data_IF_735071781047
#
_entry.id   IF_735071781047
#
_cell.length_a   1.000
_cell.length_b   1.000
_cell.length_c   1.000
_cell.angle_alpha   90.00
_cell.angle_beta   90.00
_cell.angle_gamma   90.00
#
_symmetry.space_group_name_H-M   'P 1'
#
loop_
_entity.id
_entity.type
_entity.pdbx_description
1 polymer ?
#
# COMPACT_ATOMS: atom_id res chain seq x y z
N UNK A 1 -11.09 4.63 26.39
CA UNK A 1 -10.92 3.45 25.84
C UNK A 1 -12.15 2.61 25.87
N UNK A 2 -13.29 2.11 24.13
CA UNK A 2 -14.15 1.39 24.51
C UNK A 2 -13.71 0.15 24.64
N UNK A 3 -15.09 -1.10 25.71
CA UNK A 3 -14.06 -2.57 25.15
C UNK A 3 -13.82 -3.15 23.74
N UNK A 4 -14.18 -2.58 23.22
CA UNK A 4 -14.19 -3.23 21.35
C UNK A 4 -12.64 -2.76 21.19
N UNK A 5 -12.07 -1.65 21.59
CA UNK A 5 -10.60 -0.96 21.42
C UNK A 5 -10.10 -2.11 22.15
N UNK A 6 -10.47 -1.96 23.39
CA UNK A 6 -9.67 -3.29 24.03
C UNK A 6 -9.58 -4.72 23.67
N UNK A 7 -10.41 -5.07 23.19
CA UNK A 7 -10.44 -6.38 22.78
C UNK A 7 -9.89 -6.71 21.62
N UNK A 8 -9.84 -5.55 20.41
CA UNK A 8 -8.51 -5.29 19.26
C UNK A 8 -6.99 -5.41 19.71
N UNK A 9 -7.00 -4.84 20.62
CA UNK A 9 -5.52 -4.76 20.93
C UNK A 9 -4.78 -5.87 21.77
N UNK A 10 -6.08 -6.56 22.74
CA UNK A 10 -5.63 -7.78 23.12
C UNK A 10 -5.65 -9.20 22.14
N UNK A 11 -6.55 -9.21 21.11
CA UNK A 11 -6.27 -9.91 19.77
C UNK A 11 -5.28 -9.87 19.23
N UNK A 12 -4.58 -8.72 18.64
CA UNK A 12 -3.77 -7.92 18.35
C UNK A 12 -2.16 -8.85 19.11
N UNK A 13 -1.85 -8.05 20.21
CA UNK A 13 -0.83 -8.60 21.05
C UNK A 13 -1.08 -9.96 21.21
N UNK A 14 -1.87 -10.77 21.38
CA UNK A 14 -1.91 -12.34 21.47
C UNK A 14 -1.51 -13.31 20.08
N UNK A 15 -2.10 -12.24 18.79
CA UNK A 15 -1.66 -12.71 17.94
C UNK A 15 -0.41 -13.02 17.48
N UNK A 16 0.45 -11.50 17.95
CA UNK A 16 1.89 -11.35 17.81
C UNK A 16 2.65 -12.32 18.58
N UNK A 17 2.21 -12.66 19.65
CA UNK A 17 2.80 -13.86 20.17
C UNK A 17 2.66 -15.04 19.50
N UNK A 18 2.01 -15.49 18.89
CA UNK A 18 2.13 -16.86 17.95
C UNK A 18 0.22 -17.53 18.67
N UNK A 19 -0.63 -17.03 19.34
CA UNK A 19 -1.51 -17.96 19.51
C UNK A 19 -2.41 -18.04 18.69
N UNK A 20 -3.27 -18.83 18.30
CA UNK A 20 -4.10 -19.45 17.57
C UNK A 20 -5.39 -18.93 17.71
N UNK A 21 -5.98 -18.47 16.92
CA UNK A 21 -7.29 -17.05 16.40
C UNK A 21 -8.17 -18.48 17.43
N UNK A 22 -8.55 -19.60 17.53
CA UNK A 22 -9.43 -20.23 18.29
C UNK A 22 -9.31 -19.65 19.98
N UNK A 23 -7.68 -19.87 20.33
CA UNK A 23 -7.68 -19.37 21.59
C UNK A 23 -7.81 -17.72 22.32
N UNK A 24 -7.56 -17.05 21.23
CA UNK A 24 -7.78 -15.45 20.86
C UNK A 24 -8.90 -15.60 21.17
N UNK A 25 -9.93 -16.52 20.72
CA UNK A 25 -11.59 -16.07 20.51
C UNK A 25 -12.08 -16.43 21.56
N UNK A 26 -11.68 -17.69 22.37
CA UNK A 26 -12.07 -17.77 23.80
C UNK A 26 -11.68 -17.11 24.91
N UNK A 27 -10.25 -16.43 25.09
CA UNK A 27 -10.07 -15.24 25.81
C UNK A 27 -10.47 -13.78 25.71
N UNK A 28 -11.28 -13.19 24.66
CA UNK A 28 -11.77 -12.00 24.61
C UNK A 28 -13.37 -12.38 24.20
N UNK A 29 -14.19 -13.66 24.23
CA UNK A 29 -15.42 -13.71 24.35
C UNK A 29 -15.86 -13.59 22.83
N UNK A 30 -15.49 -13.66 21.59
CA UNK A 30 -15.74 -13.73 20.20
C UNK A 30 -15.36 -14.25 19.29
N UNK A 31 -16.23 -14.31 18.46
CA UNK A 31 -16.01 -15.67 16.97
C UNK A 31 -14.87 -15.26 16.52
N UNK A 32 -14.54 -16.56 15.96
CA UNK A 32 -13.06 -16.13 15.20
C UNK A 32 -12.87 -15.37 13.60
N UNK A 33 -14.43 -15.63 13.51
CA UNK A 33 -14.64 -13.98 12.22
C UNK A 33 -14.51 -12.93 12.39
N UNK A 34 -14.68 -12.42 14.23
CA UNK A 34 -14.57 -11.30 14.75
C UNK A 34 -13.10 -11.30 15.09
N UNK A 35 -12.15 -11.96 15.62
CA UNK A 35 -10.72 -11.84 16.05
C UNK A 35 -9.72 -11.87 14.40
N UNK A 36 -10.20 -12.37 13.40
CA UNK A 36 -9.79 -12.20 12.09
C UNK A 36 -9.96 -10.66 11.87
N UNK A 37 -11.41 -10.35 12.35
CA UNK A 37 -11.10 -8.42 11.50
C UNK A 37 -10.69 -7.61 12.85
N UNK A 38 -10.53 -7.85 13.78
CA UNK A 38 -9.96 -6.92 15.04
C UNK A 38 -8.10 -7.15 14.34
N UNK A 39 -7.40 -8.40 14.27
CA UNK A 39 -6.36 -8.39 13.79
C UNK A 39 -6.07 -7.74 12.94
N UNK A 40 -6.61 -8.19 11.63
CA UNK A 40 -6.45 -7.22 10.57
C UNK A 40 -6.49 -5.87 10.68
N UNK A 41 -7.52 -5.28 11.33
CA UNK A 41 -7.70 -3.65 11.41
C UNK A 41 -6.58 -3.31 12.42
N UNK A 42 -5.93 -3.78 13.13
CA UNK A 42 -5.03 -3.27 14.22
C UNK A 42 -3.36 -3.43 13.32
N UNK A 43 -3.38 -4.63 12.40
CA UNK A 43 -2.16 -4.89 11.21
C UNK A 43 -2.33 -3.53 10.53
N UNK A 44 -3.62 -3.27 10.02
CA UNK A 44 -3.51 -2.37 9.15
C UNK A 44 -3.23 -0.87 9.29
N UNK A 45 -3.35 -0.86 11.06
CA UNK A 45 -3.16 0.70 11.22
C UNK A 45 -1.95 0.99 11.74
N UNK A 46 -1.30 -0.15 12.06
CA UNK A 46 0.42 -0.38 12.27
C UNK A 46 1.05 -0.32 11.34
N UNK A 47 0.64 -1.74 10.43
CA UNK A 47 1.93 -1.88 9.35
C UNK A 47 2.37 -0.60 8.17
N UNK A 48 0.67 0.03 7.44
CA UNK A 48 0.14 0.56 6.54
C UNK A 48 1.06 2.11 6.60
N UNK A 49 1.30 2.93 7.62
CA UNK A 49 2.24 4.39 7.79
C UNK A 49 3.63 3.71 7.27
N UNK A 50 3.92 2.65 7.71
CA UNK A 50 5.57 2.04 7.41
C UNK A 50 5.91 1.73 6.15
N UNK A 51 4.79 0.45 5.38
CA UNK A 51 4.97 0.48 4.17
C UNK A 51 4.88 1.46 3.26
N UNK A 52 3.70 1.97 3.43
CA UNK A 52 3.45 3.44 2.59
C UNK A 52 4.74 4.47 2.75
N UNK A 53 5.54 4.79 3.87
CA UNK A 53 7.01 5.26 3.59
C UNK A 53 7.88 4.36 2.92
N UNK A 54 8.16 2.96 3.15
CA UNK A 54 8.62 1.75 1.83
C UNK A 54 8.37 2.54 0.66
N UNK A 55 7.22 2.02 0.19
CA UNK A 55 6.63 2.66 -0.97
C UNK A 55 7.41 4.31 -1.46
N UNK A 56 6.86 4.76 -1.25
CA UNK A 56 7.29 6.68 -1.39
C UNK A 56 8.89 6.11 -1.82
N UNK A 57 10.18 5.75 -0.78
CA UNK A 57 11.36 5.49 -0.84
C UNK A 57 11.36 5.01 -2.57
N UNK A 58 10.99 3.30 -2.32
CA UNK A 58 11.04 2.76 -3.55
C UNK A 58 11.13 3.42 -4.62
N UNK A 59 9.67 3.80 -4.96
CA UNK A 59 9.19 4.55 -5.95
C UNK A 59 9.92 5.86 -6.65
N UNK A 60 11.07 6.33 -5.74
CA UNK A 60 11.71 7.29 -6.65
C UNK A 60 13.36 6.80 -6.09
N UNK A 61 13.67 5.95 -5.79
CA UNK A 61 14.98 5.61 -5.21
C UNK A 61 15.63 4.20 -6.05
N UNK A 62 14.70 3.41 -6.02
CA UNK A 62 14.90 1.76 -6.46
C UNK A 62 13.65 0.98 -7.12
N UNK A 63 13.79 -0.01 -7.35
CA UNK A 63 13.12 -1.37 -8.23
C UNK A 63 11.67 -1.64 -7.44
N UNK A 64 11.03 -1.00 -7.45
CA UNK A 64 9.93 -0.98 -7.08
C UNK A 64 9.37 -2.36 -7.50
N UNK A 65 9.05 -2.92 -8.54
CA UNK A 65 8.81 -4.63 -8.94
C UNK A 65 9.01 -5.58 -7.92
N UNK A 66 10.71 -5.42 -8.18
CA UNK A 66 11.61 -6.39 -6.67
C UNK A 66 11.19 -5.71 -5.39
N UNK A 67 10.90 -5.07 -4.79
CA UNK A 67 10.33 -5.12 -3.68
C UNK A 67 8.74 -5.56 -3.29
N UNK A 68 7.95 -5.25 -4.07
CA UNK A 68 6.75 -5.87 -4.16
C UNK A 68 6.25 -7.33 -4.59
N UNK A 69 7.50 -7.89 -5.31
CA UNK A 69 7.53 -9.27 -5.37
C UNK A 69 8.09 -9.81 -3.59
N UNK A 70 9.15 -9.27 -3.15
CA UNK A 70 9.44 -9.83 -1.95
C UNK A 70 8.47 -9.67 -0.75
N UNK A 71 7.26 -8.90 -0.59
CA UNK A 71 6.96 -8.89 -0.21
C UNK A 71 5.94 -9.36 0.78
N UNK A 72 5.32 -9.98 2.13
CA UNK A 72 4.17 -11.22 2.84
C UNK A 72 3.31 -11.46 2.07
N UNK A 73 2.34 -12.07 2.09
CA UNK A 73 1.21 -12.20 1.30
C UNK A 73 0.09 -11.05 2.42
N UNK A 74 0.55 -10.94 3.43
CA UNK A 74 0.17 -10.15 4.59
C UNK A 74 0.26 -8.68 4.52
N UNK A 75 1.36 -8.03 3.88
CA UNK A 75 1.24 -7.28 3.15
C UNK A 75 0.90 -6.47 2.16
N UNK A 76 1.12 -7.40 0.98
CA UNK A 76 0.34 -7.47 -0.34
C UNK A 76 -0.82 -7.22 -0.22
N UNK A 77 -1.47 -8.11 0.96
CA UNK A 77 -2.75 -7.83 1.01
C UNK A 77 -3.72 -6.84 1.70
N UNK A 78 -2.50 -6.02 2.86
CA UNK A 78 -2.76 -4.91 2.95
C UNK A 78 -2.83 -3.54 1.99
N UNK A 79 -1.96 -3.84 1.31
CA UNK A 79 -1.65 -2.50 -0.24
C UNK A 79 -3.00 -2.66 -1.06
N UNK A 80 -3.42 -3.78 -0.77
CA UNK A 80 -4.02 -4.21 -1.58
C UNK A 80 -5.59 -3.54 -1.56
N UNK A 81 -5.85 -3.88 -0.24
CA UNK A 81 -7.11 -3.44 0.59
C UNK A 81 -7.23 -1.30 0.60
N UNK A 82 -5.80 -1.07 1.46
CA UNK A 82 -6.14 0.32 1.16
C UNK A 82 -6.47 0.91 0.21
N UNK A 83 -5.48 0.31 -1.02
CA UNK A 83 -6.00 1.30 -2.34
C UNK A 83 -7.03 0.44 -3.12
N UNK A 84 -7.98 0.18 -2.57
CA UNK A 84 -8.93 -0.72 -2.64
C UNK A 84 -9.20 -1.44 -4.38
N UNK A 85 -7.73 -2.28 -4.42
CA UNK A 85 -7.26 -3.19 -5.77
C UNK A 85 -8.10 -4.51 -5.69
N UNK A 86 -8.36 -5.11 -7.09
CA UNK A 86 -8.96 -6.35 -7.15
C UNK A 86 -7.81 -7.30 -6.81
N UNK A 87 -7.81 -8.85 -7.30
CA UNK A 87 -7.02 -10.27 -6.96
C UNK A 87 -7.77 -10.75 -5.67
N UNK A 88 -7.40 -12.07 -5.88
CA UNK A 88 -7.85 -12.78 -4.87
C UNK A 88 -6.31 -13.71 -4.82
N UNK A 89 -5.67 -14.44 -5.79
CA UNK A 89 -3.90 -14.79 -5.55
C UNK A 89 -3.46 -13.91 -4.94
N UNK A 90 -1.95 -14.04 -4.49
CA UNK A 90 -0.69 -13.65 -4.64
C UNK A 90 -0.36 -12.81 -5.55
N UNK A 91 -0.35 -13.79 -6.73
CA UNK A 91 -0.22 -13.11 -7.58
C UNK A 91 -0.81 -12.22 -8.73
N UNK A 92 -2.54 -12.30 -8.45
CA UNK A 92 -3.27 -10.99 -8.90
C UNK A 92 -3.11 -9.83 -8.04
N UNK A 93 -2.57 -10.24 -6.94
CA UNK A 93 -3.11 -8.45 -6.09
C UNK A 93 -1.10 -7.95 -6.36
N UNK A 94 -0.36 -8.78 -6.40
CA UNK A 94 0.90 -8.34 -7.19
C UNK A 94 0.87 -7.36 -8.21
N UNK A 95 -0.17 -8.16 -8.93
CA UNK A 95 -0.45 -7.71 -10.37
C UNK A 95 -0.84 -6.57 -10.89
N UNK A 96 -1.88 -6.41 -9.70
CA UNK A 96 -3.07 -5.37 -9.76
C UNK A 96 -2.61 -3.82 -9.18
N UNK A 97 -1.17 -4.15 -8.10
CA UNK A 97 -0.38 -2.98 -7.31
C UNK A 97 0.21 -2.85 -8.39
N UNK A 98 1.52 -3.43 -9.19
CA UNK A 98 1.96 -3.33 -9.71
C UNK A 98 1.37 -2.01 -11.12
N UNK A 99 0.28 -2.95 -11.31
CA UNK A 99 -0.53 -1.95 -12.35
C UNK A 99 -1.16 -0.32 -11.98
N UNK A 100 -1.29 -0.54 -11.06
CA UNK A 100 -1.96 0.23 -9.82
C UNK A 100 -0.56 1.48 -9.98
N UNK A 101 0.48 1.18 -9.68
CA UNK A 101 1.52 2.18 -9.40
C UNK A 101 2.46 2.96 -10.90
N UNK A 102 2.04 2.19 -11.92
CA UNK A 102 2.52 1.97 -13.46
C UNK A 102 1.79 3.02 -13.58
N UNK A 103 0.44 2.87 -13.84
CA UNK A 103 -0.73 3.62 -14.11
C UNK A 103 -0.15 5.18 -13.65
N UNK A 104 -0.15 5.01 -12.29
CA UNK A 104 0.03 6.55 -11.70
C UNK A 104 1.66 7.31 -11.51
N UNK A 105 2.72 6.52 -11.60
CA UNK A 105 3.99 6.61 -11.67
C UNK A 105 4.57 7.58 -12.34
N UNK A 106 3.66 7.40 -13.71
CA UNK A 106 3.31 8.82 -15.12
C UNK A 106 4.03 9.84 -14.40
N UNK A 107 3.17 10.44 -13.14
CA UNK A 107 3.05 11.72 -12.43
C UNK A 107 3.69 12.35 -11.52
N UNK A 108 4.99 11.15 -11.16
CA UNK A 108 6.01 11.35 -10.16
C UNK A 108 4.67 11.75 -8.96
N UNK A 109 4.10 11.07 -8.87
CA UNK A 109 3.50 11.53 -7.50
C UNK A 109 2.94 10.49 -6.80
N UNK A 110 2.81 10.16 -5.38
CA UNK A 110 2.22 9.07 -4.59
C UNK A 110 0.99 9.27 -4.78
N UNK A 111 0.76 7.78 -5.17
CA UNK A 111 -0.95 7.43 -5.70
C UNK A 111 -2.20 8.16 -4.68
N UNK A 112 -1.92 7.97 -3.52
CA UNK A 112 -2.88 8.08 -2.19
C UNK A 112 -3.52 9.58 -2.07
N UNK A 113 -2.54 10.48 -2.56
CA UNK A 113 -2.79 12.12 -2.67
C UNK A 113 -3.38 12.42 -4.38
N UNK A 114 -3.74 11.41 -5.14
CA UNK A 114 -4.05 11.72 -6.57
C UNK A 114 -5.96 11.99 -6.53
N UNK A 115 -5.71 13.63 -6.34
CA UNK A 115 -6.65 14.75 -7.14
C UNK A 115 -6.89 14.74 -8.28
N UNK A 116 -7.74 15.01 -8.78
CA UNK A 116 -7.83 15.26 -10.05
C UNK A 116 -7.09 16.40 -10.83
N UNK A 117 -6.99 17.64 -9.39
CA UNK A 117 -6.21 18.57 -9.88
C UNK A 117 -4.23 18.42 -9.34
N UNK A 118 -4.02 17.39 -8.56
CA UNK A 118 -2.31 16.82 -8.85
C UNK A 118 -2.27 16.09 -9.68
N UNK A 119 -3.32 14.99 -10.49
CA UNK A 119 -3.09 14.50 -11.62
C UNK A 119 -2.72 15.43 -12.90
N UNK A 120 -3.22 16.83 -12.98
CA UNK A 120 -3.77 17.75 -14.19
C UNK A 120 -1.90 18.78 -14.00
N UNK A 121 -1.44 18.85 -12.78
CA UNK A 121 -0.39 19.65 -12.65
C UNK A 121 0.77 18.80 -13.00
N UNK A 122 0.86 17.31 -12.39
CA UNK A 122 1.81 16.22 -12.32
C UNK A 122 2.20 16.06 -14.17
N UNK A 123 0.52 16.29 -14.93
CA UNK A 123 0.71 16.05 -16.36
C UNK A 123 1.05 17.14 -17.31
N UNK A 124 0.49 17.94 -16.57
CA UNK A 124 1.39 19.47 -17.31
C UNK A 124 2.91 19.74 -16.66
N UNK A 125 3.53 19.37 -16.06
CA UNK A 125 4.83 19.59 -15.37
C UNK A 125 5.87 18.42 -16.10
N UNK A 126 4.95 17.36 -16.47
CA UNK A 126 6.21 16.38 -17.33
C UNK A 126 5.95 16.61 -18.42
N UNK A 127 4.59 17.31 -19.42
CA UNK A 127 4.33 17.44 -20.45
C UNK A 127 5.79 18.59 -21.36
N UNK A 128 6.36 19.92 -19.90
CA UNK A 128 6.72 20.66 -19.97
C UNK A 128 8.35 20.67 -19.85
N UNK A 129 8.59 19.58 -19.17
CA UNK A 129 9.64 18.34 -19.26
C UNK A 129 10.17 17.98 -20.20
N UNK A 130 9.30 17.37 -20.94
CA UNK A 130 9.43 16.58 -22.46
C UNK A 130 9.64 17.84 -23.68
N UNK A 131 8.91 18.98 -23.38
CA UNK A 131 9.11 20.02 -23.75
C UNK A 131 10.18 20.78 -23.99
N UNK A 132 10.78 21.13 -23.02
CA UNK A 132 12.13 21.44 -22.80
C UNK A 132 13.33 20.86 -23.33
N UNK A 133 13.17 19.32 -22.91
CA UNK A 133 13.98 18.15 -23.27
C UNK A 133 14.27 18.00 -24.96
N UNK A 134 12.87 18.33 -25.66
CA UNK A 134 13.34 18.13 -27.19
C UNK A 134 14.30 19.53 -27.64
N UNK A 135 13.39 20.59 -27.03
CA UNK A 135 14.33 21.90 -27.48
C UNK A 135 15.73 21.94 -27.17
N UNK A 136 15.76 21.57 -25.86
CA UNK A 136 17.29 21.32 -25.61
C UNK A 136 18.25 20.46 -26.89
N UNK A 137 17.41 19.32 -26.80
CA UNK A 137 18.29 18.81 -28.16
C UNK A 137 18.41 19.23 -29.47
N UNK A 138 17.03 20.05 -29.91
CA UNK A 138 17.49 20.38 -31.49
C UNK A 138 18.61 21.88 -31.30
N UNK A 139 18.53 22.20 -29.94
CA UNK A 139 19.90 23.94 -29.85
C UNK A 139 21.10 22.85 -29.90
N UNK A 140 21.42 21.64 -29.41
CA UNK A 140 22.99 21.40 -29.13
C UNK A 140 22.64 20.47 -30.86
N UNK A 141 21.97 20.24 -31.75
CA UNK A 141 22.27 19.94 -33.39
C UNK A 141 21.42 20.93 -34.67
N UNK A 142 21.65 22.17 -33.71
CA UNK A 142 21.52 23.07 -34.56
C UNK A 142 23.18 23.98 -34.99
#
# INVERSE_FOLDING_TARGET
>A
MSEKELSKKMAYEMFQRGYKTSDIAKAISKSKSTVYKYIQEEYDLHRYPEIRTEIKVVLFQGDFEKYILNLSFRDISLIRRKLSLGGTSKQEKIHAILKYFKSNSILGVYPEYLSKAIIKSANRRKAEETHQSYEDLLRLHA
#
